data_IF_983215673584
#
_entry.id   IF_983215673584
#
_cell.length_a   1.000
_cell.length_b   1.000
_cell.length_c   1.000
_cell.angle_alpha   90.00
_cell.angle_beta   90.00
_cell.angle_gamma   90.00
#
_symmetry.space_group_name_H-M   'P 1'
#
loop_
_entity.id
_entity.type
_entity.pdbx_description
1 polymer ?
#
# COMPACT_ATOMS: atom_id res chain seq x y z
N UNK A 1 30.19 26.14 18.28
CA UNK A 1 29.35 24.73 19.02
C UNK A 1 28.42 23.84 18.18
N UNK A 2 27.44 24.76 17.68
CA UNK A 2 26.10 24.62 17.00
C UNK A 2 26.41 24.03 15.79
N UNK A 3 26.98 24.28 14.75
CA UNK A 3 27.54 23.46 13.55
C UNK A 3 27.58 21.52 13.64
N UNK A 4 28.31 21.53 14.72
CA UNK A 4 28.72 19.82 14.87
C UNK A 4 27.47 19.09 15.06
N UNK A 5 26.90 20.11 15.83
CA UNK A 5 24.92 19.68 16.45
C UNK A 5 24.42 19.48 15.30
N UNK A 6 24.35 20.40 14.36
CA UNK A 6 23.35 19.88 12.99
C UNK A 6 23.77 19.31 12.19
N UNK A 7 25.56 18.46 12.09
CA UNK A 7 25.83 17.36 11.16
C UNK A 7 25.18 15.91 11.57
N UNK A 8 25.44 16.54 13.35
CA UNK A 8 24.97 14.93 14.08
C UNK A 8 23.79 14.77 14.20
N UNK A 9 22.90 15.86 14.14
CA UNK A 9 21.37 15.44 13.80
C UNK A 9 20.91 15.13 12.36
N UNK A 10 21.58 15.70 11.17
CA UNK A 10 21.40 15.14 10.18
C UNK A 10 21.98 14.20 9.68
N UNK A 11 23.04 13.56 10.23
CA UNK A 11 23.81 11.98 9.99
C UNK A 11 22.81 10.87 10.78
N UNK A 12 22.64 11.35 11.88
CA UNK A 12 21.26 10.60 12.63
C UNK A 12 19.69 10.69 12.15
N UNK A 13 19.11 11.55 11.48
CA UNK A 13 18.54 10.88 10.33
C UNK A 13 18.45 10.61 8.92
N UNK A 14 19.85 10.18 8.14
CA UNK A 14 20.39 9.84 7.23
C UNK A 14 20.33 8.31 8.02
N UNK A 15 20.76 7.34 9.14
CA UNK A 15 20.90 6.57 9.33
C UNK A 15 19.48 5.76 10.07
N UNK A 16 18.41 6.61 10.43
CA UNK A 16 16.94 6.39 10.34
C UNK A 16 16.32 5.80 9.01
N UNK A 17 16.57 6.83 7.95
CA UNK A 17 16.26 6.16 6.61
C UNK A 17 17.05 5.39 6.35
N UNK A 18 17.92 4.53 6.78
CA UNK A 18 18.77 3.85 5.74
C UNK A 18 18.37 1.89 6.90
N UNK A 19 17.68 2.19 7.73
CA UNK A 19 16.44 1.22 8.63
C UNK A 19 15.74 0.05 7.85
N UNK A 20 16.68 -0.57 7.25
CA UNK A 20 15.45 -1.74 6.50
C UNK A 20 15.05 -1.83 5.01
N UNK A 21 16.17 -2.08 4.43
CA UNK A 21 15.85 -3.20 3.01
C UNK A 21 16.02 -4.62 3.48
N UNK A 22 14.83 -5.04 3.33
CA UNK A 22 14.64 -6.34 3.66
C UNK A 22 14.25 -6.56 2.02
N UNK A 23 15.08 -6.27 1.26
CA UNK A 23 14.93 -6.21 0.06
C UNK A 23 14.78 -8.11 -0.30
N UNK A 24 13.80 -8.60 -0.67
CA UNK A 24 13.60 -9.47 -0.98
C UNK A 24 12.27 -10.51 -0.73
N UNK A 25 11.69 -10.87 0.33
CA UNK A 25 10.91 -11.27 0.84
C UNK A 25 9.80 -10.68 2.05
N UNK A 26 9.91 -9.38 1.30
CA UNK A 26 8.60 -8.87 1.71
C UNK A 26 7.60 -7.84 0.77
N UNK A 27 6.54 -7.83 1.29
CA UNK A 27 5.85 -6.39 0.49
C UNK A 27 5.53 -5.39 1.31
N UNK A 28 5.35 -4.19 0.42
CA UNK A 28 4.94 -3.15 1.54
C UNK A 28 3.82 -2.41 0.55
N UNK A 29 2.61 -2.15 1.30
CA UNK A 29 1.55 -1.48 1.02
C UNK A 29 1.33 -0.48 1.16
N UNK A 30 1.76 0.63 0.89
CA UNK A 30 0.95 2.37 1.63
C UNK A 30 0.23 2.94 0.54
N UNK A 31 -0.45 4.03 1.40
CA UNK A 31 -1.34 4.80 0.33
C UNK A 31 -1.69 5.88 1.23
N UNK A 32 -3.27 6.63 0.40
CA UNK A 32 -3.41 7.88 0.89
C UNK A 32 -5.17 7.74 0.56
N UNK A 33 -6.11 8.17 1.25
CA UNK A 33 -7.08 8.31 0.99
C UNK A 33 -7.72 9.66 1.41
N UNK A 34 -8.26 10.57 0.23
CA UNK A 34 -9.09 11.72 0.52
C UNK A 34 -10.42 11.55 1.56
N UNK A 35 -10.63 12.05 2.26
CA UNK A 35 -12.28 11.92 2.72
C UNK A 35 -12.10 10.82 3.71
N UNK A 36 -11.36 10.31 4.41
CA UNK A 36 -10.98 9.29 4.99
C UNK A 36 -9.47 9.17 6.08
N UNK A 37 -10.21 9.92 7.21
CA UNK A 37 -8.86 10.01 8.00
C UNK A 37 -8.55 8.92 8.94
N UNK A 38 -9.30 8.47 9.70
CA UNK A 38 -9.27 7.35 10.21
C UNK A 38 -10.06 6.21 9.74
N UNK A 39 -9.59 5.08 10.02
CA UNK A 39 -10.14 3.77 10.14
C UNK A 39 -9.29 2.54 9.69
N UNK A 40 -10.10 1.40 9.10
CA UNK A 40 -9.34 0.27 8.98
C UNK A 40 -9.75 -0.34 8.12
N UNK A 41 -8.85 -0.71 6.89
CA UNK A 41 -9.07 -1.78 6.08
C UNK A 41 -8.54 -3.25 6.21
N UNK A 42 -9.32 -4.35 5.68
CA UNK A 42 -8.92 -5.78 6.07
C UNK A 42 -8.09 -6.37 4.85
N UNK A 43 -7.10 -6.95 4.64
CA UNK A 43 -6.38 -7.37 4.08
C UNK A 43 -6.05 -9.18 3.91
N UNK A 44 -6.70 -9.87 2.47
CA UNK A 44 -6.45 -11.30 2.79
C UNK A 44 -6.02 -12.29 1.68
N UNK A 45 -5.80 -13.02 1.15
CA UNK A 45 -5.94 -13.53 0.26
C UNK A 45 -6.59 -15.58 -0.27
N UNK A 46 -7.37 -15.87 -0.79
CA UNK A 46 -7.68 -17.20 -0.72
C UNK A 46 -6.13 -18.28 -1.19
N UNK A 47 -4.60 -17.12 -1.55
CA UNK A 47 -3.80 -17.88 -1.42
C UNK A 47 -2.71 -18.41 -0.39
N UNK A 48 -3.00 -19.29 -0.03
CA UNK A 48 -1.95 -20.36 1.53
C UNK A 48 -0.54 -19.55 1.54
N UNK A 49 0.50 -19.15 0.07
CA UNK A 49 1.34 -18.21 0.66
C UNK A 49 1.29 -16.77 1.29
N UNK A 50 -0.31 -16.16 1.85
CA UNK A 50 -0.47 -14.78 2.26
C UNK A 50 -0.22 -15.22 3.66
N UNK A 51 -0.59 -16.73 4.22
CA UNK A 51 -0.90 -16.42 5.37
C UNK A 51 -2.67 -16.26 5.58
N UNK A 52 -2.14 -15.45 7.02
CA UNK A 52 -3.81 -15.19 7.94
C UNK A 52 -4.09 -13.65 7.10
N UNK A 53 -5.84 -13.81 7.62
CA UNK A 53 -6.02 -12.09 7.93
C UNK A 53 -5.67 -11.24 8.14
N UNK A 54 -5.60 -10.04 7.89
CA UNK A 54 -4.65 -8.66 8.54
C UNK A 54 -5.31 -7.73 7.85
N UNK A 55 -5.20 -6.55 8.70
CA UNK A 55 -5.27 -5.17 9.06
C UNK A 55 -4.53 -4.21 8.66
N UNK A 56 -5.45 -3.28 7.78
CA UNK A 56 -4.00 -1.92 7.73
C UNK A 56 -5.25 -0.64 8.72
N UNK A 57 -4.14 -0.25 9.63
CA UNK A 57 -4.47 0.41 10.04
C UNK A 57 -4.15 1.99 8.92
N UNK A 58 -5.40 3.22 9.19
CA UNK A 58 -5.19 4.34 8.63
C UNK A 58 -5.33 5.40 9.86
N UNK A 59 -4.82 6.29 9.54
CA UNK A 59 -4.32 7.28 10.41
C UNK A 59 -3.87 9.00 9.55
N UNK A 60 -4.63 9.76 9.86
CA UNK A 60 -4.42 11.09 8.97
C UNK A 60 -4.69 10.72 7.63
N UNK A 61 -5.64 10.05 6.88
CA UNK A 61 -5.47 9.67 5.77
C UNK A 61 -5.02 8.86 4.98
N UNK A 62 -3.74 8.56 5.75
CA UNK A 62 -2.65 7.61 5.30
C UNK A 62 -2.13 6.21 5.95
N UNK A 63 -1.48 5.64 5.34
CA UNK A 63 -1.15 3.84 5.50
C UNK A 63 0.28 3.27 5.27
N UNK A 64 0.52 2.62 5.57
CA UNK A 64 1.90 1.80 5.67
C UNK A 64 1.90 0.73 6.22
N UNK A 65 1.75 -0.70 5.64
CA UNK A 65 1.74 -1.92 6.05
C UNK A 65 2.77 -2.89 5.34
N UNK A 66 3.46 -3.97 6.01
CA UNK A 66 4.20 -4.41 5.28
C UNK A 66 4.50 -6.08 5.64
N UNK A 67 4.41 -6.58 4.89
CA UNK A 67 4.10 -8.34 5.32
C UNK A 67 5.23 -9.27 4.45
N UNK A 68 5.37 -9.93 5.22
CA UNK A 68 6.58 -11.32 4.42
C UNK A 68 5.87 -11.79 3.29
N UNK A 69 6.76 -12.02 2.99
CA UNK A 69 5.75 -12.67 1.10
C UNK A 69 7.28 -13.10 0.59
N UNK A 70 6.94 -14.33 -0.24
CA UNK A 70 7.84 -15.33 -0.51
C UNK A 70 7.44 -15.42 -2.20
N UNK A 71 6.05 -15.17 -2.69
CA UNK A 71 5.73 -15.44 -3.78
C UNK A 71 4.67 -14.49 -4.12
N UNK A 72 4.64 -14.18 -5.60
CA UNK A 72 3.66 -13.26 -5.88
C UNK A 72 2.51 -13.91 -5.59
N UNK A 73 1.37 -12.92 -4.98
CA UNK A 73 -0.10 -13.39 -4.56
C UNK A 73 -1.14 -12.28 -4.93
N UNK A 74 -2.31 -12.17 -5.54
CA UNK A 74 -3.35 -11.33 -5.63
C UNK A 74 -4.32 -11.55 -3.98
N UNK A 75 -4.02 -9.93 -3.61
CA UNK A 75 -4.76 -9.51 -2.49
C UNK A 75 -6.06 -8.93 -2.46
N UNK A 76 -6.46 -9.24 -1.23
CA UNK A 76 -7.85 -8.69 -1.73
C UNK A 76 -8.07 -7.79 -0.32
N UNK A 77 -7.74 -6.22 -0.74
CA UNK A 77 -8.34 -5.42 0.11
C UNK A 77 -10.08 -4.31 0.68
N UNK A 78 -10.44 -5.08 1.61
CA UNK A 78 -11.44 -4.74 1.97
C UNK A 78 -11.85 -3.06 2.87
N UNK A 79 -12.35 -2.38 2.16
CA UNK A 79 -13.12 -1.51 2.24
C UNK A 79 -14.18 -1.29 3.87
N UNK A 80 -14.43 -0.54 4.71
CA UNK A 80 -15.27 -0.35 5.90
C UNK A 80 -16.57 -0.83 4.89
N UNK A 81 -16.68 -0.03 3.85
CA UNK A 81 -18.01 -0.43 3.32
C UNK A 81 -18.27 -1.89 2.65
N UNK A 82 -17.80 -3.10 2.84
CA UNK A 82 -17.27 -3.98 2.42
C UNK A 82 -16.85 -4.22 0.53
N UNK A 83 -16.74 -2.93 0.13
CA UNK A 83 -16.24 -3.04 -0.89
C UNK A 83 -14.78 -3.69 -1.00
N UNK A 84 -14.54 -4.43 -2.17
CA UNK A 84 -13.16 -5.15 -2.25
C UNK A 84 -12.39 -4.77 -3.53
N UNK A 85 -11.09 -4.51 -3.01
CA UNK A 85 -10.53 -4.02 -4.18
C UNK A 85 -9.34 -5.23 -4.65
N UNK A 86 -8.97 -5.72 -5.63
CA UNK A 86 -7.78 -6.93 -5.79
C UNK A 86 -6.45 -6.02 -6.10
N UNK A 87 -5.35 -6.09 -5.32
CA UNK A 87 -4.36 -6.20 -5.46
C UNK A 87 -3.39 -7.23 -5.64
N UNK A 88 -1.81 -6.78 -6.26
CA UNK A 88 -1.11 -8.15 -6.89
C UNK A 88 0.35 -7.32 -5.89
N UNK A 89 0.16 -8.19 -4.82
CA UNK A 89 1.33 -7.80 -4.00
C UNK A 89 2.83 -8.70 -4.82
N UNK A 90 3.60 -8.03 -4.88
CA UNK A 90 5.11 -8.62 -5.19
C UNK A 90 6.21 -8.45 -4.15
N UNK A 91 6.75 -9.81 -4.04
CA UNK A 91 8.03 -9.49 -3.01
C UNK A 91 9.24 -8.24 -3.49
N UNK A 92 9.57 -7.79 -2.49
CA UNK A 92 10.63 -6.73 -2.61
C UNK A 92 9.69 -5.48 -3.58
N UNK A 93 8.66 -5.80 -3.74
CA UNK A 93 7.97 -4.48 -4.00
C UNK A 93 7.37 -3.38 -2.94
N UNK A 94 6.85 -2.06 -3.52
CA UNK A 94 5.95 -1.55 -2.44
C UNK A 94 5.04 -0.94 -3.56
N UNK A 95 3.84 -1.35 -3.18
CA UNK A 95 2.47 -0.86 -3.80
C UNK A 95 1.84 -0.06 -3.51
N UNK A 96 2.00 1.01 -3.86
CA UNK A 96 1.06 2.45 -3.74
C UNK A 96 -0.18 2.62 -3.85
N UNK A 97 -1.26 2.79 -3.31
CA UNK A 97 -2.65 3.10 -3.59
C UNK A 97 -3.11 4.62 -3.02
N UNK A 98 -3.87 4.80 -4.24
CA UNK A 98 -4.43 6.30 -4.11
C UNK A 98 -5.41 6.89 -4.44
N UNK A 99 -6.69 6.77 -3.33
CA UNK A 99 -7.60 6.83 -3.57
C UNK A 99 -8.78 8.30 -2.81
N UNK A 100 -9.89 8.00 -2.95
CA UNK A 100 -10.74 9.44 -2.41
C UNK A 100 -12.12 8.00 -2.28
N UNK A 101 -12.18 8.02 -0.87
CA UNK A 101 -13.72 7.41 -0.18
C UNK A 101 -14.64 7.57 -0.53
N UNK A 102 -15.21 8.88 -1.32
CA UNK A 102 -16.64 9.42 -1.84
C UNK A 102 -16.15 8.86 -3.38
N UNK A 103 -15.40 8.60 -4.07
CA UNK A 103 -15.23 7.51 -5.25
C UNK A 103 -14.27 6.77 -5.01
N UNK A 104 -14.46 5.52 -4.31
CA UNK A 104 -13.31 4.25 -4.40
C UNK A 104 -13.44 3.63 -5.44
N UNK A 105 -14.10 3.97 -6.40
CA UNK A 105 -14.09 3.68 -7.67
C UNK A 105 -12.79 4.28 -8.63
N UNK A 106 -12.30 5.59 -7.94
CA UNK A 106 -11.42 6.28 -8.81
C UNK A 106 -9.79 6.08 -8.12
N UNK A 107 -9.60 4.94 -7.34
CA UNK A 107 -8.74 4.46 -6.61
C UNK A 107 -7.91 4.05 -7.71
N UNK A 108 -6.16 4.33 -7.43
CA UNK A 108 -5.45 3.96 -8.69
C UNK A 108 -4.38 3.10 -7.77
N UNK A 109 -4.09 2.29 -8.14
CA UNK A 109 -2.88 1.27 -7.18
C UNK A 109 -1.94 1.29 -8.63
N UNK A 110 -0.06 1.31 -7.65
CA UNK A 110 1.14 1.76 -8.59
C UNK A 110 2.09 1.37 -7.69
N UNK A 111 2.90 1.18 -8.88
CA UNK A 111 4.52 0.62 -8.01
C UNK A 111 4.74 -0.91 -8.48
N UNK A 112 4.11 -1.84 -9.37
CA UNK A 112 4.47 -2.79 -10.12
C UNK A 112 3.28 -2.41 -11.77
N UNK A 113 4.12 -3.04 -12.66
CA UNK A 113 3.56 -3.11 -13.96
C UNK A 113 1.78 -3.55 -13.91
N UNK A 114 1.89 -4.76 -13.50
CA UNK A 114 1.09 -5.57 -13.35
C UNK A 114 -0.43 -4.62 -12.18
N UNK A 115 0.09 -3.93 -11.48
CA UNK A 115 -1.23 -2.92 -10.85
C UNK A 115 -1.36 -1.76 -11.46
N UNK A 116 -0.59 -1.29 -12.08
CA UNK A 116 -1.13 -0.73 -13.33
C UNK A 116 -1.62 -0.79 -14.05
N UNK A 117 -1.48 -1.85 -14.92
CA UNK A 117 -2.27 -2.53 -16.03
C UNK A 117 -3.26 -3.13 -15.07
N UNK A 118 -3.71 -3.14 -14.23
CA UNK A 118 -5.04 -3.71 -13.66
C UNK A 118 -5.47 -2.49 -13.40
N UNK A 119 -5.21 -1.50 -12.22
CA UNK A 119 -5.45 -0.30 -12.36
C UNK A 119 -6.19 0.56 -13.57
N UNK A 120 -5.60 0.73 -15.11
CA UNK A 120 -5.70 1.01 -16.42
C UNK A 120 -7.30 0.73 -17.15
N UNK A 121 -7.22 -1.26 -16.74
CA UNK A 121 -8.20 -1.97 -16.82
C UNK A 121 -9.65 -1.46 -16.12
N UNK A 122 -9.29 -1.81 -15.09
CA UNK A 122 -10.45 -0.83 -14.34
C UNK A 122 -11.09 0.44 -14.40
N UNK A 123 -10.41 1.52 -15.05
CA UNK A 123 -10.74 2.60 -15.60
C UNK A 123 -11.23 2.43 -16.72
N UNK A 124 -10.84 1.85 -17.88
CA UNK A 124 -11.23 1.52 -19.28
C UNK A 124 -12.33 1.03 -19.20
N UNK A 125 -12.76 0.20 -18.26
CA UNK A 125 -14.36 -0.64 -17.98
C UNK A 125 -15.14 0.35 -17.66
N UNK A 126 -15.02 1.26 -16.55
CA UNK A 126 -15.68 1.96 -15.92
C UNK A 126 -16.06 3.43 -16.99
N UNK A 127 -15.01 3.73 -18.03
CA UNK A 127 -15.51 4.76 -18.82
C UNK A 127 -16.41 4.54 -20.02
N UNK A 128 -17.02 3.24 -19.91
CA UNK A 128 -17.27 2.19 -20.72
C UNK A 128 -18.85 2.10 -20.27
N UNK A 129 -19.43 1.69 -18.88
CA UNK A 129 -20.49 1.91 -18.19
C UNK A 129 -20.96 3.27 -18.17
N UNK A 130 -23.01 2.79 -18.89
CA UNK A 130 -23.35 3.93 -19.40
C UNK A 130 -24.03 5.27 -17.99
#
# INVERSE_FOLDING_TARGET
>A
MMRKSLFSLMALLFILVSACSKGGNSVTVKGSFRHLQDGQFYVFSTDPAWGSFDTIRISDGAFSFTHELYDTVLLTVQYPNFLQMPIIAIPGKTITIKGDANNLLSTRISGSEENEALSDFRRSIMKKTP
#
